data_IF_786957974115
#
_entry.id   IF_786957974115
#
_cell.length_a   1.000
_cell.length_b   1.000
_cell.length_c   1.000
_cell.angle_alpha   90.00
_cell.angle_beta   90.00
_cell.angle_gamma   90.00
#
_symmetry.space_group_name_H-M   'P 1'
#
loop_
_entity.id
_entity.type
_entity.pdbx_description
1 polymer ?
#
# COMPACT_ATOMS: atom_id res chain seq x y z
N UNK A 1 -26.79 -5.93 -3.66
CA UNK A 1 -24.94 -5.82 -3.08
C UNK A 1 -24.79 -5.90 -4.78
N UNK A 2 -24.35 -4.35 -5.28
CA UNK A 2 -23.87 -4.27 -6.21
C UNK A 2 -21.75 -4.65 -6.11
N UNK A 3 -21.27 -5.33 -6.79
CA UNK A 3 -20.25 -6.23 -7.33
C UNK A 3 -19.76 -4.91 -8.12
N UNK A 4 -18.32 -4.56 -8.02
CA UNK A 4 -17.42 -3.97 -8.94
C UNK A 4 -17.45 -5.08 -10.07
N UNK A 5 -18.34 -5.25 -11.10
CA UNK A 5 -17.91 -6.08 -12.11
C UNK A 5 -16.77 -5.61 -12.86
N UNK A 6 -16.09 -6.49 -13.01
CA UNK A 6 -14.53 -6.15 -14.56
C UNK A 6 -15.15 -6.05 -15.62
N UNK A 7 -14.16 -4.73 -16.30
CA UNK A 7 -14.45 -4.36 -17.21
C UNK A 7 -14.19 -5.18 -18.30
N UNK A 8 -14.52 -5.87 -19.08
CA UNK A 8 -14.62 -6.47 -20.09
C UNK A 8 -13.81 -5.32 -21.23
N UNK A 9 -12.08 -6.01 -22.00
CA UNK A 9 -11.86 -5.46 -23.04
C UNK A 9 -10.41 -3.85 -22.69
N UNK A 10 -10.53 -3.90 -21.68
CA UNK A 10 -9.26 -2.71 -21.44
C UNK A 10 -8.56 -3.41 -20.89
N UNK A 11 -6.93 -3.45 -21.66
CA UNK A 11 -5.72 -3.78 -21.52
C UNK A 11 -4.93 -3.47 -20.61
N UNK A 12 -6.21 -3.24 -18.90
CA UNK A 12 -5.69 -3.29 -17.66
C UNK A 12 -6.58 -4.02 -17.10
N UNK A 13 -5.78 -5.37 -16.99
CA UNK A 13 -6.88 -6.80 -15.73
C UNK A 13 -6.21 -6.93 -14.54
N UNK A 14 -6.87 -5.92 -14.29
CA UNK A 14 -6.40 -5.71 -12.49
C UNK A 14 -7.35 -6.49 -11.52
N UNK A 15 -6.82 -7.75 -11.46
CA UNK A 15 -7.28 -8.97 -10.87
C UNK A 15 -7.09 -8.40 -9.29
N UNK A 16 -8.12 -7.92 -8.83
CA UNK A 16 -7.86 -7.01 -6.92
C UNK A 16 -8.22 -8.39 -6.60
N UNK A 17 -6.85 -9.09 -5.85
CA UNK A 17 -6.87 -10.14 -5.24
C UNK A 17 -7.31 -9.19 -3.11
N UNK A 18 -7.79 -8.19 -3.25
CA UNK A 18 -8.32 -8.61 -1.77
C UNK A 18 -7.00 -7.87 -0.89
N UNK A 19 -7.36 -7.93 0.17
CA UNK A 19 -6.15 -8.16 1.66
C UNK A 19 -5.68 -9.52 1.09
N UNK A 20 -4.32 -9.57 1.04
CA UNK A 20 -3.29 -11.02 0.94
C UNK A 20 -2.82 -11.12 2.22
N UNK A 21 -3.08 -11.71 3.08
CA UNK A 21 -1.78 -12.63 3.78
C UNK A 21 -0.71 -12.99 3.55
N UNK A 22 0.34 -12.46 4.16
CA UNK A 22 1.71 -13.61 3.68
C UNK A 22 2.10 -14.18 5.06
N UNK A 23 3.23 -14.91 5.09
CA UNK A 23 4.01 -15.43 6.32
C UNK A 23 5.49 -15.60 5.67
N UNK A 24 6.53 -15.25 7.06
CA UNK A 24 7.82 -14.78 6.08
C UNK A 24 8.68 -14.59 7.62
N UNK A 25 9.74 -14.92 7.84
CA UNK A 25 10.63 -14.97 8.61
C UNK A 25 10.19 -14.76 10.03
N UNK A 26 9.24 -15.32 10.50
CA UNK A 26 8.87 -15.87 11.22
C UNK A 26 7.19 -15.00 11.51
N UNK A 27 7.32 -13.88 10.78
CA UNK A 27 6.31 -12.71 10.71
C UNK A 27 5.36 -12.83 9.76
N UNK A 28 3.59 -12.65 10.30
CA UNK A 28 2.74 -12.83 9.31
C UNK A 28 2.38 -11.46 8.94
N UNK A 29 2.22 -10.59 8.05
CA UNK A 29 1.54 -9.47 7.30
C UNK A 29 0.47 -9.37 6.54
N UNK A 30 -0.44 -8.43 6.45
CA UNK A 30 -1.74 -8.66 5.69
C UNK A 30 -1.68 -6.75 4.96
N UNK A 31 -1.46 -6.95 3.79
CA UNK A 31 -1.61 -5.83 2.90
C UNK A 31 -3.02 -5.45 2.96
N UNK A 32 -3.58 -4.17 3.10
CA UNK A 32 -4.71 -3.85 3.25
C UNK A 32 -5.37 -4.13 1.93
N UNK A 33 -4.58 -3.80 0.71
CA UNK A 33 -5.03 -4.73 -0.78
C UNK A 33 -3.60 -4.79 -1.48
N UNK A 34 -3.75 -5.72 -2.18
CA UNK A 34 -2.87 -6.02 -3.32
C UNK A 34 -2.88 -7.05 -4.62
N UNK A 35 -2.17 -6.85 -5.23
CA UNK A 35 -1.79 -6.78 -6.81
C UNK A 35 -1.10 -8.28 -7.12
N UNK A 36 -1.91 -9.27 -7.29
CA UNK A 36 -0.91 -10.19 -8.06
C UNK A 36 -1.59 -10.88 -9.43
N UNK A 37 -1.09 -10.46 -10.60
CA UNK A 37 -1.20 -11.13 -11.88
C UNK A 37 -1.50 -12.59 -12.11
N UNK A 38 -2.15 -13.31 -12.59
CA UNK A 38 -1.85 -14.85 -13.04
C UNK A 38 -0.30 -15.08 -13.24
N UNK A 39 -0.01 -15.95 -12.54
CA UNK A 39 1.64 -16.07 -12.95
C UNK A 39 1.96 -17.84 -12.33
N UNK A 40 2.72 -18.20 -12.70
CA UNK A 40 3.42 -19.28 -12.59
C UNK A 40 3.24 -19.58 -10.99
N UNK A 41 3.31 -20.82 -10.40
CA UNK A 41 3.79 -21.21 -9.04
C UNK A 41 5.59 -21.10 -8.95
N UNK A 42 6.38 -20.26 -7.88
CA UNK A 42 7.74 -20.39 -8.06
C UNK A 42 8.16 -21.49 -7.20
N UNK A 43 9.58 -21.93 -7.40
CA UNK A 43 10.14 -23.11 -6.70
C UNK A 43 9.86 -22.42 -5.43
N UNK A 44 10.18 -23.99 -4.51
CA UNK A 44 10.19 -23.95 -2.89
C UNK A 44 11.32 -23.51 -2.53
N UNK A 45 11.90 -22.40 -1.96
CA UNK A 45 11.27 -22.14 -0.91
C UNK A 45 10.60 -20.55 -0.89
N UNK A 46 10.94 -20.36 -2.62
CA UNK A 46 11.16 -18.93 -2.81
C UNK A 46 9.13 -18.22 -2.44
N UNK A 47 8.36 -19.05 -2.70
CA UNK A 47 6.95 -18.26 -2.70
C UNK A 47 6.64 -17.75 -1.36
N UNK A 48 5.20 -17.27 -0.92
CA UNK A 48 5.20 -16.84 0.23
C UNK A 48 4.72 -18.16 1.63
N UNK A 49 5.05 -18.19 2.16
CA UNK A 49 5.09 -18.96 4.06
C UNK A 49 5.97 -20.01 3.11
N UNK A 50 7.29 -19.83 2.56
CA UNK A 50 7.94 -20.57 2.30
C UNK A 50 7.47 -21.61 0.78
N UNK A 51 5.86 -21.36 0.52
CA UNK A 51 5.40 -22.39 -0.59
C UNK A 51 5.85 -22.31 -1.82
N UNK A 52 5.10 -22.55 -2.55
CA UNK A 52 5.26 -22.55 -3.96
C UNK A 52 4.54 -21.16 -4.52
N UNK A 53 3.61 -20.99 -3.82
CA UNK A 53 2.64 -19.62 -3.85
C UNK A 53 3.70 -18.22 -4.66
N UNK A 54 3.19 -17.90 -5.37
CA UNK A 54 4.06 -16.89 -5.46
C UNK A 54 3.77 -15.22 -5.06
N UNK A 55 4.45 -14.44 -4.18
CA UNK A 55 4.26 -12.98 -3.43
C UNK A 55 3.30 -12.12 -4.14
N UNK A 56 2.64 -11.05 -3.51
CA UNK A 56 2.18 -10.20 -4.92
C UNK A 56 2.91 -9.14 -5.34
N UNK A 57 2.68 -8.74 -6.81
CA UNK A 57 3.37 -7.91 -7.46
C UNK A 57 3.51 -6.41 -6.67
N UNK A 58 2.78 -5.94 -6.23
CA UNK A 58 2.20 -4.66 -6.09
C UNK A 58 1.61 -4.89 -4.65
N UNK A 59 1.87 -4.18 -3.55
CA UNK A 59 1.21 -4.11 -2.23
C UNK A 59 0.74 -2.66 -2.14
N UNK A 60 -0.70 -2.49 -1.80
CA UNK A 60 -0.89 -0.92 -0.56
C UNK A 60 -1.25 -0.88 0.39
N UNK A 61 -0.79 -0.23 1.14
CA UNK A 61 -0.58 0.11 2.62
C UNK A 61 -1.43 1.10 3.21
N UNK A 62 -2.60 1.91 3.83
CA UNK A 62 -3.28 2.88 4.17
C UNK A 62 -2.70 3.02 5.41
N UNK A 63 -2.25 3.94 5.87
CA UNK A 63 -1.72 4.43 7.02
C UNK A 63 -2.60 5.70 7.80
N UNK A 64 -3.66 5.01 8.49
CA UNK A 64 -4.90 5.90 8.81
C UNK A 64 -3.87 6.13 10.33
N UNK A 65 -3.96 5.38 11.16
CA UNK A 65 -3.53 5.82 12.81
C UNK A 65 -2.39 5.55 12.54
N UNK A 66 -1.49 4.79 11.55
CA UNK A 66 -0.18 4.16 11.94
C UNK A 66 0.93 5.23 11.69
N UNK A 67 2.14 5.44 12.10
CA UNK A 67 3.23 6.04 12.09
C UNK A 67 3.66 6.18 10.24
N UNK A 68 4.03 7.15 9.94
CA UNK A 68 4.90 7.31 8.75
C UNK A 68 6.30 6.21 9.13
N UNK A 69 6.88 6.44 10.02
CA UNK A 69 7.72 5.76 10.40
C UNK A 69 7.67 4.08 10.59
N UNK A 70 6.46 3.82 11.16
CA UNK A 70 6.42 2.49 11.20
C UNK A 70 5.63 1.66 9.59
N UNK A 71 4.87 2.65 9.25
CA UNK A 71 4.80 1.70 8.08
C UNK A 71 5.70 1.81 6.84
N UNK A 72 6.59 2.58 6.98
CA UNK A 72 7.70 3.07 5.96
C UNK A 72 8.87 1.22 6.72
N UNK A 73 9.04 1.03 7.59
CA UNK A 73 9.61 0.14 8.40
C UNK A 73 8.90 -1.38 7.89
N UNK A 74 7.14 -1.37 8.15
CA UNK A 74 7.04 -2.63 7.28
C UNK A 74 6.96 -2.65 5.92
N UNK A 75 7.17 -1.71 5.00
CA UNK A 75 7.41 -1.76 3.60
C UNK A 75 8.99 -2.17 3.55
N UNK A 76 9.50 -1.48 3.74
CA UNK A 76 11.22 -1.94 3.97
C UNK A 76 11.43 -3.13 3.91
N UNK A 77 10.95 -3.68 5.17
CA UNK A 77 12.13 -4.42 6.00
C UNK A 77 10.91 -5.44 5.93
N UNK A 78 9.46 -5.73 5.47
CA UNK A 78 8.83 -7.21 4.88
C UNK A 78 8.41 -7.25 3.54
N UNK A 79 7.66 -6.07 3.23
CA UNK A 79 7.18 -6.49 2.14
C UNK A 79 8.09 -6.42 0.80
N UNK A 80 9.05 -5.36 0.81
CA UNK A 80 10.08 -5.31 -0.22
C UNK A 80 11.60 -6.06 0.36
N UNK A 81 11.45 -6.81 0.70
CA UNK A 81 12.55 -7.78 1.20
C UNK A 81 12.91 -8.63 -0.46
N UNK A 82 14.36 -8.89 -0.88
CA UNK A 82 14.44 -9.67 -1.61
C UNK A 82 13.34 -11.10 -2.13
N UNK A 83 13.50 -10.97 -3.21
CA UNK A 83 12.23 -12.60 -3.36
C UNK A 83 10.98 -12.14 -3.03
N UNK A 84 10.56 -11.04 -3.02
CA UNK A 84 8.96 -10.76 -2.38
C UNK A 84 8.51 -9.83 -2.85
N UNK A 85 7.42 -8.90 -2.81
CA UNK A 85 6.62 -7.66 -3.58
C UNK A 85 7.93 -6.87 -4.23
N UNK A 86 7.57 -6.75 -5.64
CA UNK A 86 8.34 -5.90 -5.91
C UNK A 86 8.19 -4.27 -6.02
N UNK A 87 7.47 -3.79 -5.67
CA UNK A 87 6.66 -2.22 -5.54
C UNK A 87 5.70 -2.90 -4.49
N UNK A 88 5.12 -1.14 -3.59
CA UNK A 88 4.64 -0.68 -2.46
C UNK A 88 4.23 0.80 -2.36
N UNK A 89 2.55 1.07 -2.79
CA UNK A 89 2.12 2.27 -2.59
C UNK A 89 1.71 2.04 -1.10
N UNK A 90 2.14 3.70 -0.38
CA UNK A 90 1.88 3.93 1.04
C UNK A 90 1.36 5.11 0.97
N UNK A 91 -0.14 4.79 1.69
CA UNK A 91 -1.12 6.03 1.39
C UNK A 91 -1.08 6.56 3.03
N UNK A 92 -0.83 7.50 3.11
CA UNK A 92 -1.07 8.62 4.42
C UNK A 92 -2.72 9.01 4.47
N UNK A 93 -3.02 8.57 5.39
CA UNK A 93 -4.60 9.58 5.49
C UNK A 93 -4.47 10.33 6.75
N UNK A 94 -4.58 11.20 7.11
CA UNK A 94 -4.65 11.87 8.26
C UNK A 94 -5.99 11.80 8.72
N UNK A 95 -6.35 11.48 10.64
CA UNK A 95 -7.56 11.33 10.63
C UNK A 95 -8.38 12.38 10.63
N UNK A 96 -9.72 12.30 10.26
CA UNK A 96 -10.33 13.50 10.32
C UNK A 96 -11.00 14.23 11.91
N UNK A 97 -10.51 14.94 12.18
CA UNK A 97 -11.14 15.95 13.86
C UNK A 97 -12.84 15.15 13.92
N UNK A 98 -12.97 15.48 15.19
CA UNK A 98 -14.01 14.90 15.62
C UNK A 98 -15.47 15.56 15.10
N UNK A 99 -16.41 15.29 14.75
CA UNK A 99 -17.32 16.90 13.92
C UNK A 99 -16.66 17.22 12.81
N UNK A 100 -16.13 17.34 11.91
CA UNK A 100 -16.00 17.44 10.70
C UNK A 100 -16.08 16.20 10.09
N UNK A 101 -16.34 16.95 8.60
CA UNK A 101 -16.49 16.01 7.36
C UNK A 101 -15.54 15.84 6.91
N UNK A 102 -14.70 14.92 5.97
CA UNK A 102 -13.81 14.64 5.25
C UNK A 102 -13.37 15.55 3.85
N UNK A 103 -12.39 15.99 3.76
CA UNK A 103 -12.57 16.49 2.50
C UNK A 103 -12.01 15.93 1.19
N UNK A 104 -12.39 16.05 0.06
CA UNK A 104 -11.27 15.74 -1.04
C UNK A 104 -9.75 15.67 -1.17
N UNK A 105 -9.68 14.51 -1.48
CA UNK A 105 -8.30 14.21 -1.39
C UNK A 105 -7.80 15.21 -3.00
N UNK A 106 -6.65 16.14 -2.59
CA UNK A 106 -6.01 17.15 -3.63
C UNK A 106 -4.60 16.16 -3.80
N UNK A 107 -4.37 16.17 -4.59
CA UNK A 107 -3.26 15.75 -5.33
C UNK A 107 -2.14 16.72 -5.49
N UNK A 108 -1.32 17.08 -5.04
CA UNK A 108 -0.24 18.10 -4.76
C UNK A 108 1.14 16.98 -5.65
N UNK A 109 1.67 17.72 -7.01
CA UNK A 109 2.78 16.70 -7.40
C UNK A 109 3.72 17.69 -6.01
N UNK A 110 4.45 17.27 -5.91
CA UNK A 110 6.08 17.18 -5.02
C UNK A 110 6.41 15.85 -5.46
N UNK A 111 7.94 16.60 -6.14
CA UNK A 111 8.93 16.35 -6.62
C UNK A 111 9.00 14.89 -7.59
N UNK A 112 9.59 14.81 -8.73
CA UNK A 112 9.31 13.77 -9.47
C UNK A 112 10.72 12.61 -9.00
N UNK A 113 11.54 12.69 -7.91
CA UNK A 113 12.03 11.24 -7.20
C UNK A 113 11.49 10.72 -6.34
N UNK A 114 10.87 9.88 -6.05
CA UNK A 114 10.40 8.78 -4.84
C UNK A 114 9.52 9.68 -3.91
N UNK A 115 8.31 8.41 -4.16
CA UNK A 115 7.38 8.81 -2.80
C UNK A 115 6.62 10.23 -3.17
N UNK A 116 5.41 9.25 -3.81
CA UNK A 116 3.71 10.10 -3.91
C UNK A 116 3.55 10.45 -2.63
N UNK A 117 3.79 11.22 -1.80
CA UNK A 117 3.43 11.59 -0.55
C UNK A 117 1.98 12.08 -1.10
N UNK A 118 0.88 11.83 -0.97
CA UNK A 118 -0.62 11.94 -0.77
C UNK A 118 -1.03 12.83 0.44
N UNK A 119 -0.53 13.98 0.45
CA UNK A 119 -1.17 14.57 1.35
C UNK A 119 -2.55 15.43 1.67
N UNK A 120 -3.30 15.17 2.63
CA UNK A 120 -4.69 15.89 2.61
C UNK A 120 -4.45 17.31 3.29
N UNK A 121 -4.26 18.16 2.80
CA UNK A 121 -3.80 19.62 3.21
C UNK A 121 -5.54 20.01 3.35
N UNK A 122 -5.50 19.97 4.93
CA UNK A 122 -6.83 21.05 5.90
C UNK A 122 -6.00 22.46 6.49
N UNK A 123 -6.12 23.56 5.71
CA UNK A 123 -4.82 24.79 5.52
C UNK A 123 -5.36 25.17 7.30
N UNK A 124 -4.42 25.77 7.36
CA UNK A 124 -3.99 27.26 8.53
C UNK A 124 -4.40 27.05 9.77
N UNK A 125 -3.07 27.27 9.93
CA UNK A 125 -2.88 28.76 11.15
C UNK A 125 -1.18 28.46 12.25
N UNK A 126 -0.45 29.57 11.76
CA UNK A 126 0.54 30.36 12.64
C UNK A 126 1.85 29.58 13.16
N UNK A 127 2.69 29.90 12.42
CA UNK A 127 3.80 30.85 13.21
C UNK A 127 4.81 30.01 14.33
N UNK A 128 6.26 29.62 13.37
CA UNK A 128 7.14 29.93 14.71
C UNK A 128 8.50 29.48 13.99
N UNK A 129 9.22 30.63 13.14
CA UNK A 129 10.83 30.63 12.84
C UNK A 129 11.57 29.95 14.05
N UNK A 130 12.77 29.45 14.23
CA UNK A 130 14.22 29.60 14.72
C UNK A 130 14.55 28.02 14.73
N UNK A 131 16.05 27.29 14.67
CA UNK A 131 16.78 28.03 13.38
C UNK A 131 17.28 27.12 12.69
#
# INVERSE_FOLDING_TARGET
MDACRNVKWTPAQIFSLGSTRTYADGSAKEADNSFRPDKPEVEYPNGIDKGTRPWPNLVIEVAYSETMDHVTDKVKNYWLKPDRAHDAIVVKIDPVPNGQVPTRMIIEEQDPHFLLELRLNSAQLMGMEIF
#
